data_IF_150505891252
#
_entry.id   IF_150505891252
#
_cell.length_a   1.000
_cell.length_b   1.000
_cell.length_c   1.000
_cell.angle_alpha   90.00
_cell.angle_beta   90.00
_cell.angle_gamma   90.00
#
_symmetry.space_group_name_H-M   'P 1'
#
loop_
_entity.id
_entity.type
_entity.pdbx_description
1 polymer ?
#
# COMPACT_ATOMS: atom_id res chain seq x y z
N UNK A 1 4.74 7.58 -26.02
CA UNK A 1 5.58 8.26 -25.11
C UNK A 1 5.30 9.82 -24.55
N UNK A 2 6.06 10.68 -25.58
CA UNK A 2 6.28 12.11 -25.94
C UNK A 2 4.87 12.92 -24.98
N UNK A 3 3.33 12.21 -25.73
CA UNK A 3 2.20 12.80 -25.68
C UNK A 3 1.21 12.98 -24.66
N UNK A 4 1.61 11.23 -23.67
CA UNK A 4 0.69 11.69 -22.69
C UNK A 4 1.65 11.99 -21.39
N UNK A 5 2.39 12.35 -21.48
CA UNK A 5 3.64 12.65 -20.51
C UNK A 5 3.05 14.30 -20.53
N UNK A 6 3.32 14.69 -21.50
CA UNK A 6 2.63 16.28 -22.48
C UNK A 6 1.32 16.47 -21.62
N UNK A 7 0.89 15.66 -22.05
CA UNK A 7 -0.67 15.81 -21.60
C UNK A 7 -0.98 16.21 -20.22
N UNK A 8 -0.29 15.13 -19.43
CA UNK A 8 -0.14 15.00 -17.84
C UNK A 8 0.36 16.57 -17.45
N UNK A 9 1.34 17.16 -17.84
CA UNK A 9 1.79 18.61 -17.71
C UNK A 9 1.11 19.16 -17.70
N UNK A 10 0.38 19.42 -19.26
CA UNK A 10 -0.65 20.29 -19.71
C UNK A 10 -1.86 20.89 -18.63
N UNK A 11 -2.51 19.60 -18.65
CA UNK A 11 -3.70 19.39 -17.68
C UNK A 11 -3.15 19.76 -16.49
N UNK A 12 -1.59 19.98 -15.54
CA UNK A 12 -1.63 20.56 -14.09
C UNK A 12 -1.48 21.89 -14.29
N UNK A 13 -0.75 22.72 -15.22
CA UNK A 13 -0.90 23.92 -15.71
C UNK A 13 -2.56 24.62 -15.90
N UNK A 14 -3.41 23.71 -16.18
CA UNK A 14 -4.86 24.27 -16.81
C UNK A 14 -5.33 24.55 -15.40
N UNK A 15 -5.35 23.79 -14.32
CA UNK A 15 -5.97 23.67 -12.95
C UNK A 15 -5.34 24.47 -12.12
N UNK A 16 -4.42 25.41 -12.22
CA UNK A 16 -3.60 26.32 -11.78
C UNK A 16 -5.08 28.06 -11.66
N UNK A 17 -5.81 27.68 -10.72
CA UNK A 17 -6.90 28.22 -10.35
C UNK A 17 -6.65 28.49 -8.78
N UNK A 18 -7.09 29.89 -8.38
CA UNK A 18 -7.45 30.52 -6.94
C UNK A 18 -8.14 29.86 -6.27
N UNK A 19 -8.18 28.54 -6.12
CA UNK A 19 -9.37 28.14 -4.73
C UNK A 19 -8.91 28.65 -3.73
N UNK A 20 -10.27 29.10 -2.91
CA UNK A 20 -10.26 29.15 -1.46
C UNK A 20 -9.88 28.17 -0.53
N UNK A 21 -9.92 26.97 -0.96
CA UNK A 21 -9.74 26.04 0.07
C UNK A 21 -8.93 24.59 -1.29
N UNK A 22 -8.17 24.38 -0.85
CA UNK A 22 -7.00 23.49 -1.78
C UNK A 22 -8.09 22.19 -1.61
N UNK A 23 -7.97 21.22 -2.49
CA UNK A 23 -8.83 19.80 -2.70
C UNK A 23 -7.47 19.10 -1.95
N UNK A 24 -8.16 18.06 -0.79
CA UNK A 24 -7.30 16.55 -0.33
C UNK A 24 -7.66 14.94 -0.71
N UNK A 25 -6.94 15.04 -1.59
CA UNK A 25 -7.33 13.69 -1.83
C UNK A 25 -6.73 12.50 -0.73
N UNK A 26 -7.50 12.38 -0.52
CA UNK A 26 -7.48 10.84 0.54
C UNK A 26 -6.76 9.60 -0.38
N UNK A 27 -5.93 8.42 0.80
CA UNK A 27 -5.39 7.15 0.27
C UNK A 27 -6.46 6.80 -0.90
N UNK A 28 -7.69 6.20 -0.34
CA UNK A 28 -8.69 5.94 -1.03
C UNK A 28 -9.76 6.97 -1.67
N UNK A 29 -10.39 6.81 -2.78
CA UNK A 29 -10.76 8.04 -3.41
C UNK A 29 -12.21 8.17 -2.85
N UNK A 30 -12.92 7.31 -2.42
CA UNK A 30 -14.34 6.93 -1.69
C UNK A 30 -14.07 7.87 0.04
N UNK A 31 -13.29 8.65 0.23
CA UNK A 31 -13.04 9.12 1.69
C UNK A 31 -12.45 10.54 0.91
N UNK A 32 -12.84 11.25 -0.40
CA UNK A 32 -12.31 12.23 -0.76
C UNK A 32 -13.70 13.26 -0.44
N UNK A 33 -13.91 14.14 0.62
CA UNK A 33 -14.51 14.99 0.66
C UNK A 33 -14.99 16.61 0.25
N UNK A 34 -15.85 16.40 -0.97
CA UNK A 34 -15.76 17.80 -1.49
C UNK A 34 -17.36 18.20 -0.95
N UNK A 35 -17.88 18.10 0.25
CA UNK A 35 -19.29 18.64 0.69
C UNK A 35 -18.71 19.84 0.86
N UNK A 36 -17.76 20.77 1.11
CA UNK A 36 -17.41 21.96 1.06
C UNK A 36 -18.21 23.25 0.09
N UNK A 37 -17.72 22.25 -1.29
CA UNK A 37 -18.21 23.15 -2.10
C UNK A 37 -20.05 23.42 -2.59
N UNK A 38 -20.61 22.40 -1.75
CA UNK A 38 -22.39 22.58 -1.59
C UNK A 38 -22.45 23.99 -1.44
N UNK A 39 -22.59 24.66 -0.95
CA UNK A 39 -22.26 26.18 -0.42
C UNK A 39 -22.17 27.35 -1.50
N UNK A 40 -20.91 26.81 -2.25
CA UNK A 40 -20.12 27.50 -3.32
C UNK A 40 -20.97 28.36 -4.58
N UNK A 41 -21.34 29.18 -4.79
CA UNK A 41 -21.87 29.60 -5.61
C UNK A 41 -21.06 30.40 -6.92
N UNK A 42 -19.85 30.11 -7.09
CA UNK A 42 -19.06 30.58 -7.85
C UNK A 42 -17.73 29.52 -8.55
N UNK A 43 -18.71 28.28 -8.18
CA UNK A 43 -17.86 27.02 -8.59
C UNK A 43 -17.28 27.03 -10.73
N UNK A 44 -15.92 26.80 -10.47
CA UNK A 44 -14.83 26.75 -11.93
C UNK A 44 -15.36 25.41 -12.24
N UNK A 45 -15.08 24.78 -13.06
CA UNK A 45 -15.80 23.57 -14.01
C UNK A 45 -15.02 22.50 -13.22
N UNK A 46 -14.20 22.36 -12.92
CA UNK A 46 -13.66 21.36 -11.81
C UNK A 46 -14.11 21.34 -10.55
N UNK A 47 -14.43 22.07 -9.90
CA UNK A 47 -15.46 22.44 -8.86
C UNK A 47 -16.99 21.91 -8.96
N UNK A 48 -17.50 22.04 -10.50
CA UNK A 48 -19.28 21.68 -11.08
C UNK A 48 -18.78 19.71 -10.96
N UNK A 49 -18.16 19.65 -11.13
CA UNK A 49 -18.18 17.95 -11.22
C UNK A 49 -17.34 16.82 -10.04
N UNK A 50 -16.79 18.05 -8.76
CA UNK A 50 -16.50 17.73 -7.85
C UNK A 50 -18.01 17.71 -6.63
N UNK A 51 -18.83 18.15 -7.21
CA UNK A 51 -20.52 18.15 -6.92
C UNK A 51 -21.35 18.75 -7.44
N UNK A 52 -21.99 17.73 -7.89
CA UNK A 52 -22.90 17.52 -8.95
C UNK A 52 -24.22 17.37 -8.34
N UNK A 53 -25.03 18.65 -7.64
CA UNK A 53 -26.43 18.20 -7.08
C UNK A 53 -27.12 17.52 -8.04
N UNK A 54 -28.12 16.42 -7.16
CA UNK A 54 -29.19 15.44 -7.85
C UNK A 54 -30.17 15.85 -7.71
N UNK A 55 -31.30 17.63 -7.81
CA UNK A 55 -32.10 17.99 -7.57
C UNK A 55 -32.05 18.54 -6.69
N UNK A 56 -33.27 18.96 -5.63
CA UNK A 56 -33.51 19.71 -4.44
C UNK A 56 -32.97 19.62 -3.52
N UNK A 57 -32.80 17.82 -2.52
CA UNK A 57 -32.38 17.67 -1.70
C UNK A 57 -31.00 17.35 -1.63
N UNK A 58 -30.28 18.64 -0.75
CA UNK A 58 -28.99 18.45 -0.39
C UNK A 58 -28.52 17.19 0.17
N UNK A 59 -28.83 16.16 0.80
CA UNK A 59 -28.13 15.09 0.59
C UNK A 59 -28.32 14.41 -0.65
N UNK A 60 -28.94 14.37 -2.00
CA UNK A 60 -28.33 13.79 -3.05
C UNK A 60 -27.39 14.60 -3.69
N UNK A 61 -26.66 14.15 -4.29
CA UNK A 61 -25.44 14.59 -5.05
C UNK A 61 -24.05 13.52 -5.30
N UNK A 62 -23.38 13.97 -6.72
CA UNK A 62 -22.67 13.08 -6.88
C UNK A 62 -21.16 13.74 -7.16
N UNK A 63 -20.49 13.23 -6.91
CA UNK A 63 -19.24 13.46 -7.67
C UNK A 63 -17.97 12.83 -8.37
N UNK A 64 -16.98 13.40 -9.29
CA UNK A 64 -16.51 12.31 -10.29
C UNK A 64 -15.52 12.55 -9.99
N UNK A 65 -14.65 11.88 -10.12
CA UNK A 65 -12.62 12.02 -9.75
C UNK A 65 -12.14 11.09 -10.69
N UNK A 66 -10.97 11.11 -10.91
CA UNK A 66 -9.73 10.12 -10.88
C UNK A 66 -7.93 10.68 -10.79
N UNK A 67 -7.59 9.88 -11.13
CA UNK A 67 -6.05 9.55 -10.80
C UNK A 67 -5.11 9.19 -12.20
N UNK A 68 -4.69 9.73 -12.83
CA UNK A 68 -3.01 9.63 -13.84
C UNK A 68 -1.84 9.64 -12.80
N UNK A 69 -1.55 8.43 -12.67
CA UNK A 69 -0.02 8.06 -12.87
C UNK A 69 0.77 7.58 -13.98
N UNK A 70 2.04 8.04 -14.24
CA UNK A 70 2.79 7.78 -15.03
C UNK A 70 3.91 7.71 -14.48
N UNK A 71 4.95 6.17 -14.60
CA UNK A 71 6.15 6.25 -14.18
C UNK A 71 7.04 5.55 -15.08
N UNK A 72 8.43 6.17 -15.06
CA UNK A 72 9.50 5.56 -16.16
C UNK A 72 10.31 5.04 -14.70
N UNK A 73 10.57 3.79 -15.51
CA UNK A 73 11.15 2.62 -14.38
C UNK A 73 12.27 2.17 -15.34
N UNK A 74 13.77 2.43 -14.66
CA UNK A 74 14.50 1.61 -15.18
C UNK A 74 15.40 1.03 -14.14
N UNK A 75 16.03 -0.41 -14.34
CA UNK A 75 16.30 -1.34 -13.87
C UNK A 75 17.93 -1.74 -14.60
N UNK A 76 18.89 -2.25 -13.25
CA UNK A 76 19.93 -2.98 -13.87
C UNK A 76 20.17 -4.19 -12.91
N UNK A 77 20.44 -5.24 -13.41
CA UNK A 77 20.58 -6.80 -12.85
C UNK A 77 19.33 -6.91 -11.53
N UNK A 78 18.14 -7.00 -12.63
CA UNK A 78 16.37 -7.01 -12.20
C UNK A 78 16.76 -8.63 -11.26
N UNK A 79 16.23 -9.02 -10.33
CA UNK A 79 16.64 -9.56 -9.16
C UNK A 79 17.97 -9.98 -8.70
N UNK A 80 18.78 -9.14 -8.87
CA UNK A 80 20.14 -9.55 -8.32
C UNK A 80 21.27 -10.28 -9.39
N UNK A 81 20.29 -9.74 -10.71
CA UNK A 81 20.79 -10.11 -12.18
C UNK A 81 20.50 -11.88 -12.84
N UNK A 82 19.30 -12.45 -11.85
CA UNK A 82 18.82 -13.62 -12.43
C UNK A 82 17.58 -13.12 -13.18
N UNK A 83 17.22 -11.85 -13.47
CA UNK A 83 16.59 -11.83 -14.62
C UNK A 83 16.62 -11.01 -15.73
N UNK A 84 16.62 -10.82 -16.82
CA UNK A 84 17.16 -10.34 -18.04
C UNK A 84 16.59 -8.47 -17.81
N UNK A 85 17.35 -7.82 -17.88
CA UNK A 85 16.67 -5.88 -17.77
C UNK A 85 15.90 -5.70 -19.03
N UNK A 86 15.20 -4.81 -18.63
CA UNK A 86 14.53 -4.43 -20.00
C UNK A 86 15.29 -3.25 -20.18
N UNK A 87 16.34 -3.59 -21.63
CA UNK A 87 17.36 -2.56 -21.85
C UNK A 87 17.47 -1.17 -21.70
N UNK A 88 16.20 -0.50 -22.50
CA UNK A 88 15.68 0.59 -22.24
C UNK A 88 14.80 1.09 -21.40
N UNK A 89 14.69 0.11 -19.84
CA UNK A 89 13.33 0.16 -19.49
C UNK A 89 11.96 0.33 -19.58
N UNK A 90 11.01 0.33 -18.69
CA UNK A 90 9.89 0.58 -18.83
C UNK A 90 8.64 1.68 -18.29
N UNK A 91 7.30 1.99 -18.65
CA UNK A 91 6.36 2.58 -18.41
C UNK A 91 5.49 1.88 -17.86
N UNK A 92 5.04 2.31 -16.69
CA UNK A 92 4.02 2.38 -16.22
C UNK A 92 2.94 3.54 -16.19
N UNK A 93 1.61 3.02 -16.43
CA UNK A 93 0.42 4.07 -16.78
C UNK A 93 -0.45 3.17 -15.98
N UNK A 94 -1.23 4.45 -14.90
CA UNK A 94 -2.37 4.16 -14.51
C UNK A 94 -3.57 5.15 -14.35
N UNK A 95 -4.58 4.60 -14.68
CA UNK A 95 -5.63 5.51 -14.63
C UNK A 95 -6.89 5.00 -13.67
N UNK A 96 -7.43 5.50 -12.88
CA UNK A 96 -8.76 5.59 -12.27
C UNK A 96 -9.45 6.44 -12.65
N UNK A 97 -10.92 6.08 -12.78
CA UNK A 97 -11.96 6.96 -13.33
C UNK A 97 -13.40 6.45 -11.92
N UNK A 98 -13.75 7.30 -10.98
CA UNK A 98 -14.58 6.75 -10.15
C UNK A 98 -16.25 7.86 -10.29
N UNK A 99 -16.80 7.63 -9.85
CA UNK A 99 -18.48 7.99 -9.78
C UNK A 99 -18.61 8.12 -8.15
N UNK A 100 -19.03 9.25 -6.99
CA UNK A 100 -19.79 8.66 -5.89
C UNK A 100 -20.97 9.32 -5.90
N UNK A 101 -21.99 8.66 -5.61
CA UNK A 101 -23.28 9.40 -5.33
C UNK A 101 -24.06 8.82 -4.20
N UNK A 102 -24.40 9.73 -3.80
CA UNK A 102 -25.13 9.90 -2.13
C UNK A 102 -26.59 10.68 -2.51
N UNK A 103 -27.57 9.31 -2.13
CA UNK A 103 -29.23 9.21 -2.22
C UNK A 103 -29.39 8.79 -0.87
N UNK A 104 -29.41 10.01 0.33
CA UNK A 104 -29.40 10.03 1.11
C UNK A 104 -28.88 9.41 2.45
N UNK A 105 -29.79 7.94 2.80
CA UNK A 105 -29.01 7.15 3.65
C UNK A 105 -27.79 6.02 2.99
N UNK A 106 -28.34 5.91 1.30
CA UNK A 106 -27.78 5.12 0.48
C UNK A 106 -26.74 5.89 -0.30
N UNK A 107 -25.37 5.12 -0.67
CA UNK A 107 -24.49 5.51 -1.06
C UNK A 107 -23.48 4.59 -2.15
N UNK A 108 -23.49 4.71 -3.76
CA UNK A 108 -22.59 3.81 -4.56
C UNK A 108 -21.27 4.37 -4.86
N UNK A 109 -20.31 3.54 -5.36
CA UNK A 109 -19.07 4.30 -5.49
C UNK A 109 -18.96 3.22 -6.75
N UNK A 110 -18.26 3.61 -7.89
CA UNK A 110 -17.95 3.28 -8.83
C UNK A 110 -16.54 3.60 -9.44
N UNK A 111 -15.67 2.48 -9.73
CA UNK A 111 -14.60 3.15 -10.04
C UNK A 111 -13.59 1.90 -11.22
N UNK A 112 -13.54 2.70 -11.96
CA UNK A 112 -12.66 2.09 -13.17
C UNK A 112 -11.10 2.13 -12.78
N UNK A 113 -10.41 0.78 -13.30
CA UNK A 113 -8.91 1.10 -13.16
C UNK A 113 -8.44 0.23 -14.54
N UNK A 114 -7.31 1.19 -14.73
CA UNK A 114 -6.12 0.44 -16.08
C UNK A 114 -5.41 0.85 -15.68
N UNK A 115 -4.63 -0.23 -15.88
CA UNK A 115 -3.07 -0.86 -15.56
C UNK A 115 -2.19 -1.21 -16.72
N UNK A 116 -1.46 -0.36 -17.36
CA UNK A 116 -0.58 -0.88 -18.33
C UNK A 116 0.92 -0.61 -18.00
N UNK A 117 1.56 -1.44 -18.94
CA UNK A 117 3.02 -1.69 -18.52
C UNK A 117 3.48 -1.72 -20.27
N UNK A 118 4.03 -0.79 -20.83
CA UNK A 118 4.20 -0.49 -22.00
C UNK A 118 6.16 -0.58 -21.96
N UNK A 119 6.59 -1.65 -22.91
CA UNK A 119 8.25 -1.80 -23.00
C UNK A 119 8.71 -2.90 -21.84
N UNK A 120 7.52 -3.46 -20.82
CA UNK A 120 7.94 -4.42 -19.65
C UNK A 120 7.66 -5.72 -20.57
N UNK A 121 8.50 -6.33 -20.06
CA UNK A 121 9.10 -7.79 -20.92
C UNK A 121 8.04 -9.02 -19.64
N UNK A 122 7.57 -9.41 -19.96
CA UNK A 122 6.46 -10.22 -19.00
C UNK A 122 5.89 -9.74 -17.87
N UNK A 123 5.17 -9.00 -18.33
CA UNK A 123 4.91 -8.20 -16.99
C UNK A 123 3.64 -8.79 -16.07
N UNK A 124 3.67 -9.03 -14.66
CA UNK A 124 3.31 -9.07 -14.03
C UNK A 124 1.42 -9.13 -13.94
N UNK A 125 0.28 -9.80 -12.80
CA UNK A 125 -0.83 -8.91 -12.86
C UNK A 125 -0.81 -7.69 -12.14
N UNK A 126 0.32 -7.85 -11.18
CA UNK A 126 0.02 -6.29 -10.22
C UNK A 126 1.01 -5.23 -11.48
N UNK A 127 1.75 -5.49 -12.23
CA UNK A 127 2.32 -4.67 -13.98
C UNK A 127 1.19 -3.98 -14.50
N UNK A 128 0.38 -5.31 -15.28
CA UNK A 128 0.01 -4.97 -16.24
C UNK A 128 -1.51 -5.30 -15.68
N UNK A 129 -2.85 -5.03 -16.01
CA UNK A 129 -3.90 -5.00 -16.06
C UNK A 129 -4.89 -3.98 -16.65
N UNK A 130 -5.05 -4.41 -17.83
CA UNK A 130 -5.37 -3.17 -19.05
C UNK A 130 -6.80 -2.54 -18.89
N UNK A 131 -8.12 -2.72 -17.91
CA UNK A 131 -9.11 -2.23 -17.71
C UNK A 131 -10.39 -3.03 -17.15
N UNK A 132 -10.35 -2.63 -15.49
CA UNK A 132 -11.40 -3.85 -15.06
C UNK A 132 -11.83 -2.92 -14.18
N UNK A 133 -13.34 -3.28 -13.67
CA UNK A 133 -14.24 -2.57 -12.56
C UNK A 133 -13.90 -2.80 -11.41
N UNK A 134 -12.65 -1.71 -10.87
CA UNK A 134 -11.76 -2.06 -9.55
C UNK A 134 -12.58 -1.84 -8.24
N UNK A 135 -13.72 -1.11 -8.21
CA UNK A 135 -14.73 -0.57 -7.36
C UNK A 135 -16.40 -0.72 -8.00
N UNK A 136 -16.65 -1.24 -6.96
CA UNK A 136 -18.44 -1.30 -7.43
C UNK A 136 -19.26 -1.48 -5.69
N UNK A 137 -19.63 -1.04 -5.25
CA UNK A 137 -20.21 -0.53 -3.74
C UNK A 137 -21.15 -0.15 -3.38
N UNK A 138 -22.38 -0.63 -2.56
CA UNK A 138 -23.21 0.05 -2.03
C UNK A 138 -23.30 0.22 -0.25
N UNK A 139 -23.25 1.32 0.17
CA UNK A 139 -23.16 1.64 1.66
C UNK A 139 -24.96 2.08 2.34
N UNK A 140 -25.21 1.51 3.40
CA UNK A 140 -26.20 1.89 3.70
C UNK A 140 -25.75 2.69 4.97
N UNK A 141 -26.62 3.42 5.34
CA UNK A 141 -26.35 4.53 6.75
C UNK A 141 -27.67 3.97 7.59
N UNK A 142 -27.07 3.17 8.48
CA UNK A 142 -28.23 2.69 9.85
C UNK A 142 -28.02 4.14 10.58
N UNK A 143 -27.19 4.47 11.38
CA UNK A 143 -27.01 5.79 11.92
C UNK A 143 -25.68 6.89 11.19
N UNK A 144 -26.04 8.09 11.03
CA UNK A 144 -25.13 9.39 10.29
C UNK A 144 -25.48 10.24 11.10
N UNK A 145 -24.87 10.43 11.86
CA UNK A 145 -25.16 12.08 13.11
C UNK A 145 -23.30 12.86 13.29
N UNK A 146 -23.85 14.21 13.76
CA UNK A 146 -22.32 14.77 14.13
C UNK A 146 -21.58 13.94 14.91
N UNK A 147 -21.71 12.66 15.49
CA UNK A 147 -21.11 11.77 16.86
C UNK A 147 -21.02 10.50 16.41
N UNK A 148 -21.66 10.14 15.78
CA UNK A 148 -21.87 8.81 15.23
C UNK A 148 -21.89 8.43 13.66
N UNK A 149 -21.42 7.25 13.53
CA UNK A 149 -22.08 6.52 11.94
C UNK A 149 -21.89 5.38 12.31
N UNK A 150 -22.62 4.63 11.85
CA UNK A 150 -22.71 3.14 11.72
C UNK A 150 -23.61 2.91 10.24
N UNK A 151 -22.61 2.04 9.26
CA UNK A 151 -22.50 1.93 7.77
C UNK A 151 -22.51 0.65 7.52
N UNK A 152 -23.18 -0.08 6.76
CA UNK A 152 -22.65 -1.30 5.99
C UNK A 152 -22.41 -1.39 4.95
N UNK A 153 -21.57 -1.94 4.36
CA UNK A 153 -21.12 -1.92 2.84
C UNK A 153 -21.09 -3.21 2.52
N UNK A 154 -21.71 -3.64 1.17
CA UNK A 154 -21.39 -4.72 0.29
C UNK A 154 -20.99 -4.49 -1.38
N UNK A 155 -20.02 -5.16 -1.57
CA UNK A 155 -19.39 -5.09 -2.99
C UNK A 155 -17.94 -4.85 -2.67
N UNK A 156 -17.60 -4.88 -4.53
CA UNK A 156 -15.98 -4.74 -4.34
C UNK A 156 -15.86 -3.62 -4.04
N UNK A 157 -14.80 -3.76 -3.11
CA UNK A 157 -13.82 -2.47 -2.62
C UNK A 157 -12.42 -2.44 -2.14
N UNK A 158 -11.86 -1.26 -1.93
CA UNK A 158 -10.44 -1.70 -1.40
C UNK A 158 -10.05 -1.37 0.04
N UNK A 159 -9.60 -1.97 0.50
CA UNK A 159 -9.59 -1.92 1.92
C UNK A 159 -7.92 -1.21 2.44
N UNK A 160 -7.93 -0.72 3.81
CA UNK A 160 -6.41 -0.13 3.91
C UNK A 160 -6.74 -0.04 5.77
N UNK A 161 -5.88 -0.45 6.67
CA UNK A 161 -5.72 -0.63 7.58
C UNK A 161 -4.21 -0.16 8.03
N UNK A 162 -4.18 0.43 9.06
CA UNK A 162 -2.74 0.72 9.86
C UNK A 162 -1.67 1.39 9.17
N UNK A 163 -0.74 0.32 9.12
CA UNK A 163 0.33 1.36 8.13
C UNK A 163 0.28 0.45 7.10
N UNK A 164 -0.43 -0.19 6.55
CA UNK A 164 -0.60 -1.18 5.15
C UNK A 164 0.44 -2.04 5.57
N UNK A 165 0.46 -2.25 6.72
CA UNK A 165 1.65 -3.55 6.04
C UNK A 165 0.71 -4.81 6.06
N UNK A 166 -0.42 -4.83 6.54
CA UNK A 166 -1.30 -6.31 6.65
C UNK A 166 -1.71 -6.55 5.19
N UNK A 167 -2.68 -5.37 5.59
CA UNK A 167 -3.81 -4.99 4.36
C UNK A 167 -3.84 -3.59 4.19
N UNK A 168 -3.10 -3.21 2.62
CA UNK A 168 -3.71 -2.37 2.02
C UNK A 168 -4.03 -2.23 0.73
N UNK A 169 -3.89 -1.46 -0.28
CA UNK A 169 -4.46 -0.94 -1.51
C UNK A 169 -3.02 -0.88 -2.51
N UNK A 170 -1.95 -1.59 -2.18
CA UNK A 170 -0.99 -1.68 -2.87
C UNK A 170 -0.67 -0.21 -4.01
N UNK A 171 -0.45 0.81 -3.42
CA UNK A 171 -0.35 1.54 -3.93
C UNK A 171 0.84 2.02 -4.83
N UNK A 172 2.29 1.14 -4.19
CA UNK A 172 3.13 1.32 -5.02
C UNK A 172 3.15 0.64 -6.69
N UNK A 173 2.60 -0.78 -6.44
CA UNK A 173 2.32 -1.25 -7.68
C UNK A 173 1.66 -0.24 -8.60
N UNK A 174 1.84 -1.11 -10.03
CA UNK A 174 0.86 -0.89 -11.11
C UNK A 174 -0.43 -0.83 -11.08
N UNK A 175 -0.97 -2.02 -10.40
CA UNK A 175 -2.29 -2.21 -10.13
C UNK A 175 -2.72 -2.08 -8.83
N UNK A 176 -3.62 -1.67 -8.42
CA UNK A 176 -4.29 -1.61 -7.02
C UNK A 176 -5.17 -2.93 -6.36
N UNK A 177 -5.31 -3.11 -5.16
CA UNK A 177 -6.11 -4.57 -5.03
C UNK A 177 -7.41 -4.12 -4.55
N UNK A 178 -8.46 -5.14 -4.97
CA UNK A 178 -9.56 -4.79 -4.54
C UNK A 178 -10.15 -6.04 -3.34
N UNK A 179 -11.15 -6.14 -2.57
CA UNK A 179 -11.61 -7.35 -2.06
C UNK A 179 -13.53 -7.33 -2.89
N UNK A 180 -14.15 -8.35 -2.73
CA UNK A 180 -15.22 -8.52 -2.60
C UNK A 180 -15.74 -9.28 -1.36
N UNK A 181 -16.99 -8.36 -0.75
CA UNK A 181 -17.81 -8.74 -0.04
C UNK A 181 -18.37 -7.79 0.84
N UNK A 182 -18.34 -7.68 2.01
CA UNK A 182 -19.57 -6.84 3.49
C UNK A 182 -18.13 -6.70 4.19
N UNK A 183 -18.74 -5.24 4.49
CA UNK A 183 -17.97 -5.14 5.80
C UNK A 183 -19.29 -3.73 6.79
N UNK A 184 -18.98 -4.14 7.59
CA UNK A 184 -19.50 -3.01 8.67
C UNK A 184 -18.58 -2.27 9.66
N UNK A 185 -18.54 -1.18 9.41
CA UNK A 185 -18.00 -0.05 10.33
C UNK A 185 -18.61 0.69 10.87
N UNK A 186 -18.54 0.99 12.46
CA UNK A 186 -18.98 2.22 13.21
C UNK A 186 -17.85 2.72 13.64
N UNK A 187 -18.24 4.39 13.97
CA UNK A 187 -17.29 5.59 14.23
C UNK A 187 -17.87 6.24 15.38
N UNK A 188 -16.91 6.44 15.92
CA UNK A 188 -18.01 7.72 17.05
C UNK A 188 -16.41 8.79 16.80
N UNK A 189 -16.21 9.71 18.15
CA UNK A 189 -15.80 10.91 18.61
C UNK A 189 -14.12 9.97 18.51
N UNK A 190 -13.49 9.00 19.34
CA UNK A 190 -12.82 8.85 19.51
C UNK A 190 -12.42 7.21 19.16
N UNK A 191 -13.21 6.63 18.83
CA UNK A 191 -13.32 5.48 18.12
C UNK A 191 -13.70 4.74 17.01
N UNK A 192 -12.94 3.83 15.98
CA UNK A 192 -13.17 3.54 14.37
C UNK A 192 -13.25 1.40 15.18
N UNK A 193 -14.24 1.28 14.43
CA UNK A 193 -13.97 -0.08 14.33
C UNK A 193 -15.10 -1.08 13.11
N UNK A 194 -14.40 -1.59 12.37
CA UNK A 194 -14.31 -2.21 11.19
C UNK A 194 -14.70 -3.43 11.57
N UNK A 195 -15.60 -4.22 10.67
CA UNK A 195 -15.89 -5.54 10.91
C UNK A 195 -15.80 -6.44 9.60
N UNK A 196 -15.24 -7.35 8.62
CA UNK A 196 -15.55 -7.81 7.71
C UNK A 196 -15.26 -9.08 7.09
N UNK A 197 -15.60 -10.03 6.22
CA UNK A 197 -15.74 -10.68 5.42
C UNK A 197 -15.70 -10.87 3.92
N UNK A 198 -14.24 -11.11 3.19
CA UNK A 198 -14.17 -10.95 2.01
C UNK A 198 -13.25 -11.32 1.28
N UNK A 199 -13.41 -11.37 0.02
CA UNK A 199 -12.24 -12.19 -0.98
C UNK A 199 -11.67 -11.59 -1.58
N UNK A 200 -10.49 -11.56 -1.46
CA UNK A 200 -9.37 -10.87 -2.07
C UNK A 200 -9.18 -10.83 -3.55
N UNK A 201 -9.26 -9.88 -4.66
CA UNK A 201 -9.41 -10.32 -5.70
C UNK A 201 -7.78 -10.47 -6.86
N UNK A 202 -8.18 -11.66 -7.57
CA UNK A 202 -6.55 -11.61 -8.00
C UNK A 202 -6.73 -11.45 -9.45
N UNK A 203 -6.00 -10.35 -9.29
CA UNK A 203 -5.80 -9.48 -10.92
C UNK A 203 -4.96 -10.41 -12.23
N UNK A 204 -5.93 -10.43 -13.07
CA UNK A 204 -5.92 -11.17 -13.90
C UNK A 204 -5.24 -10.25 -15.33
N UNK A 205 -4.30 -10.27 -15.85
CA UNK A 205 -3.71 -9.24 -17.49
C UNK A 205 -5.09 -9.40 -18.47
N UNK A 206 -5.97 -8.39 -18.88
CA UNK A 206 -6.75 -8.24 -19.73
C UNK A 206 -7.93 -7.58 -19.04
N UNK A 207 -9.45 -7.28 -19.99
CA UNK A 207 -10.04 -6.38 -20.02
C UNK A 207 -11.26 -6.91 -19.43
N UNK A 208 -12.08 -6.51 -17.94
CA UNK A 208 -12.95 -7.43 -17.37
C UNK A 208 -12.91 -8.52 -17.43
N UNK A 209 -12.00 -8.65 -16.84
CA UNK A 209 -12.18 -10.67 -16.40
C UNK A 209 -11.30 -10.57 -15.12
N UNK A 210 -11.24 -9.83 -14.34
CA UNK A 210 -11.28 -9.71 -12.55
C UNK A 210 -12.36 -10.83 -11.93
N UNK A 211 -12.29 -11.72 -12.00
CA UNK A 211 -13.69 -12.35 -11.61
C UNK A 211 -13.47 -12.57 -10.00
N UNK A 212 -14.30 -12.95 -9.04
CA UNK A 212 -14.41 -13.30 -7.35
C UNK A 212 -13.52 -14.43 -7.47
N UNK A 213 -12.87 -14.48 -6.75
CA UNK A 213 -11.59 -15.61 -6.59
C UNK A 213 -12.35 -16.07 -4.86
N UNK A 214 -12.68 -17.51 -5.57
CA UNK A 214 -13.19 -18.59 -3.93
C UNK A 214 -11.56 -19.04 -3.83
N UNK A 215 -10.57 -18.76 -4.27
CA UNK A 215 -9.00 -19.65 -3.78
C UNK A 215 -8.86 -19.03 -2.71
N UNK A 216 -9.47 -17.66 -2.07
CA UNK A 216 -9.02 -16.77 -0.79
C UNK A 216 -9.75 -16.01 -0.79
N UNK A 217 -10.01 -15.54 1.18
CA UNK A 217 -10.66 -15.19 1.99
C UNK A 217 -10.21 -14.28 2.94
N UNK A 218 -10.52 -13.79 3.54
CA UNK A 218 -9.97 -12.99 4.51
C UNK A 218 -11.46 -12.05 5.35
N UNK A 219 -11.23 -12.38 6.59
CA UNK A 219 -12.41 -11.84 7.52
C UNK A 219 -11.35 -10.93 8.86
N UNK A 220 -12.10 -10.40 9.71
CA UNK A 220 -11.48 -9.92 10.76
C UNK A 220 -12.47 -8.77 11.47
N UNK A 221 -12.01 -8.40 12.37
CA UNK A 221 -12.46 -6.70 12.73
C UNK A 221 -10.85 -5.96 13.07
N UNK A 222 -11.15 -4.80 12.65
CA UNK A 222 -9.74 -3.57 12.84
C UNK A 222 -10.66 -2.39 14.10
N UNK A 223 -10.06 -2.10 14.67
CA UNK A 223 -9.94 -1.06 15.88
C UNK A 223 -9.36 -0.04 16.12
N UNK A 224 -9.79 1.34 15.74
CA UNK A 224 -8.99 2.31 16.28
C UNK A 224 -9.49 2.92 17.51
N UNK A 225 -8.53 3.47 18.42
CA UNK A 225 -8.71 4.30 19.69
C UNK A 225 -8.08 5.08 19.87
N UNK A 226 -8.45 6.53 19.51
CA UNK A 226 -7.65 8.29 19.54
C UNK A 226 -7.56 8.85 20.80
N UNK A 227 -6.92 9.41 21.28
CA UNK A 227 -6.46 10.60 22.60
C UNK A 227 -6.47 8.97 23.76
N UNK A 228 -5.79 8.38 23.43
CA UNK A 228 -5.34 7.43 24.83
C UNK A 228 -4.25 8.22 25.35
N UNK A 229 -4.32 8.15 26.82
CA UNK A 229 -3.36 8.90 27.48
C UNK A 229 -1.89 8.43 27.06
N UNK A 230 -1.13 9.24 27.25
CA UNK A 230 0.32 9.18 27.08
C UNK A 230 1.00 8.60 25.89
N UNK A 231 0.15 7.38 24.87
CA UNK A 231 0.46 6.93 23.80
C UNK A 231 -0.56 7.42 22.48
N UNK A 232 -1.19 8.29 22.34
CA UNK A 232 -1.81 9.44 21.58
C UNK A 232 -3.44 8.24 20.63
N UNK A 233 -3.02 7.17 20.05
CA UNK A 233 -3.20 6.33 19.20
C UNK A 233 -3.38 4.37 19.41
N UNK A 234 -4.05 3.67 19.79
CA UNK A 234 -3.77 2.29 19.40
C UNK A 234 -4.97 1.40 18.43
N UNK A 235 -4.27 0.55 18.07
CA UNK A 235 -5.31 -0.05 16.78
C UNK A 235 -5.32 -1.61 17.47
N UNK A 236 -6.29 -2.31 17.15
CA UNK A 236 -6.60 -3.85 17.78
C UNK A 236 -7.10 -4.94 17.17
N UNK A 237 -6.65 -5.34 16.99
CA UNK A 237 -7.27 -6.55 15.50
C UNK A 237 -7.31 -8.06 15.34
N UNK A 238 -7.93 -8.65 15.12
CA UNK A 238 -8.69 -9.65 14.45
C UNK A 238 -7.95 -9.89 12.85
N UNK A 239 -7.06 -10.79 12.15
CA UNK A 239 -7.14 -11.18 10.51
C UNK A 239 -7.40 -12.29 10.71
N UNK A 240 -8.08 -13.19 10.11
CA UNK A 240 -8.48 -14.89 9.53
C UNK A 240 -8.11 -14.51 8.15
N UNK A 241 -7.02 -15.33 7.53
CA UNK A 241 -6.80 -15.59 6.13
C UNK A 241 -6.97 -17.01 5.72
N UNK A 242 -7.69 -17.44 4.96
CA UNK A 242 -7.58 -18.62 4.12
C UNK A 242 -7.23 -18.81 2.65
N UNK A 243 -6.43 -19.57 2.72
CA UNK A 243 -6.00 -19.73 1.03
C UNK A 243 -6.52 -21.33 0.61
N UNK A 244 -6.54 -21.65 -0.24
CA UNK A 244 -6.64 -22.92 -1.25
C UNK A 244 -5.18 -23.58 -1.34
N UNK A 245 -4.38 -22.28 -1.85
CA UNK A 245 -2.77 -22.60 -1.62
C UNK A 245 -2.28 -21.86 -1.76
N UNK A 246 -1.14 -21.97 -0.67
CA UNK A 246 -0.12 -21.21 0.16
C UNK A 246 1.25 -22.11 -0.37
N UNK A 247 2.69 -21.37 -0.42
CA UNK A 247 3.80 -22.05 -0.95
C UNK A 247 5.07 -21.05 0.31
N UNK A 248 5.34 -21.91 0.85
CA UNK A 248 6.61 -21.45 1.82
C UNK A 248 7.72 -22.35 1.42
N UNK A 249 8.90 -22.22 2.07
CA UNK A 249 9.88 -22.76 1.96
C UNK A 249 9.72 -24.61 2.27
N UNK A 250 9.21 -24.51 3.10
CA UNK A 250 9.10 -25.81 4.10
C UNK A 250 7.73 -26.21 4.06
N UNK A 251 6.91 -25.72 3.58
CA UNK A 251 5.18 -26.21 3.37
C UNK A 251 4.57 -25.40 2.08
N UNK A 252 3.72 -26.39 1.44
CA UNK A 252 2.88 -26.26 0.37
C UNK A 252 1.65 -26.64 0.92
N UNK A 253 0.28 -26.06 0.54
CA UNK A 253 -1.02 -26.30 0.59
C UNK A 253 -1.68 -25.64 1.10
N UNK A 254 -2.95 -25.95 1.44
CA UNK A 254 -4.21 -24.78 2.00
C UNK A 254 -3.96 -24.43 3.30
N UNK A 255 -3.87 -23.20 3.46
CA UNK A 255 -3.59 -22.21 4.94
C UNK A 255 -4.83 -21.59 5.65
N UNK A 256 -5.19 -21.80 6.68
CA UNK A 256 -5.92 -21.47 7.57
C UNK A 256 -4.77 -20.05 8.42
N UNK A 257 -4.63 -19.03 8.65
CA UNK A 257 -3.75 -18.69 9.30
C UNK A 257 -4.79 -17.15 10.15
N UNK A 258 -4.55 -17.05 11.62
CA UNK A 258 -5.50 -16.43 12.42
C UNK A 258 -4.08 -15.29 12.94
N UNK A 259 -4.44 -14.13 13.03
CA UNK A 259 -3.23 -13.30 13.81
C UNK A 259 -3.90 -12.03 14.33
N UNK A 260 -3.66 -12.05 15.63
CA UNK A 260 -3.89 -11.21 17.00
C UNK A 260 -2.81 -9.98 16.87
N UNK A 261 -3.02 -8.71 16.42
CA UNK A 261 -2.39 -7.62 16.41
C UNK A 261 -2.88 -6.11 17.54
N UNK A 262 -1.93 -5.51 17.71
CA UNK A 262 -1.66 -4.07 18.34
C UNK A 262 -0.94 -3.40 17.32
N UNK A 263 -1.53 -1.63 17.57
CA UNK A 263 -0.51 -1.09 16.65
C UNK A 263 -0.63 0.11 17.79
N UNK A 264 0.63 0.50 18.74
CA UNK A 264 0.68 2.43 18.95
C UNK A 264 1.19 3.24 17.83
N UNK A 265 0.70 4.59 17.71
CA UNK A 265 1.25 5.44 16.76
C UNK A 265 0.91 6.90 17.18
N UNK A 266 2.00 7.72 16.83
CA UNK A 266 1.11 9.34 16.91
C UNK A 266 2.70 9.77 15.94
N UNK A 267 1.50 10.49 14.97
CA UNK A 267 1.85 11.07 13.93
C UNK A 267 2.08 12.81 14.04
N UNK A 268 1.74 13.67 15.19
CA UNK A 268 2.02 15.01 15.29
C UNK A 268 3.20 15.40 16.49
N UNK A 269 3.70 16.36 16.20
CA UNK A 269 4.55 16.89 16.83
C UNK A 269 6.06 16.46 16.36
N UNK A 270 7.22 16.91 17.00
CA UNK A 270 7.99 16.75 16.27
C UNK A 270 9.06 15.20 16.63
N UNK A 271 8.05 14.52 18.04
CA UNK A 271 7.92 13.20 18.30
C UNK A 271 7.17 12.45 17.48
N UNK A 272 7.26 11.39 16.87
CA UNK A 272 6.63 10.66 16.06
C UNK A 272 7.13 9.19 16.31
N UNK A 273 6.07 8.13 16.38
CA UNK A 273 6.25 6.95 16.37
C UNK A 273 5.25 5.87 15.73
N UNK A 274 5.35 4.68 15.51
CA UNK A 274 4.26 3.77 14.95
C UNK A 274 5.42 2.42 15.70
N UNK A 275 4.64 1.71 16.58
CA UNK A 275 5.37 0.65 16.81
C UNK A 275 4.00 -0.10 16.69
N UNK A 276 4.29 -1.70 15.82
CA UNK A 276 3.32 -2.90 15.65
C UNK A 276 4.20 -4.19 15.98
N UNK A 277 2.80 -4.91 16.31
CA UNK A 277 3.28 -6.43 16.65
C UNK A 277 2.56 -7.13 16.58
N UNK A 278 2.56 -8.59 16.19
CA UNK A 278 1.22 -9.41 15.68
C UNK A 278 1.97 -10.81 16.09
N UNK A 279 1.17 -11.81 16.31
CA UNK A 279 1.37 -13.15 16.46
C UNK A 279 0.25 -13.69 15.61
N UNK A 280 0.58 -14.72 15.06
CA UNK A 280 -0.05 -15.65 13.92
C UNK A 280 0.01 -17.24 14.41
N UNK A 281 -1.02 -17.77 13.79
CA UNK A 281 -1.40 -19.23 14.46
C UNK A 281 -2.45 -19.69 13.13
N UNK A 282 -2.43 -21.35 13.48
CA UNK A 282 -3.85 -21.77 12.22
C UNK A 282 -2.93 -23.36 11.71
N UNK A 283 -3.52 -23.61 10.76
CA UNK A 283 -2.31 -24.46 10.08
C UNK A 283 -2.14 -24.23 8.56
N UNK A 284 -1.30 -24.93 8.25
CA UNK A 284 -0.73 -25.44 6.58
C UNK A 284 -0.98 -27.14 6.43
N UNK A 285 -1.71 -27.49 6.05
CA UNK A 285 -1.89 -28.99 5.59
C UNK A 285 -1.89 -29.43 6.77
N UNK A 286 -0.74 -30.08 7.31
CA UNK A 286 -0.75 -30.85 8.43
C UNK A 286 0.32 -30.20 9.70
N UNK A 287 1.07 -29.02 9.16
CA UNK A 287 1.69 -28.39 9.95
C UNK A 287 1.31 -27.36 10.77
N UNK A 288 1.51 -26.63 12.08
CA UNK A 288 0.84 -25.66 12.90
C UNK A 288 1.70 -24.28 12.94
N UNK A 289 0.97 -23.33 12.35
CA UNK A 289 1.30 -22.17 12.03
C UNK A 289 1.84 -21.34 13.60
N UNK A 290 2.96 -20.59 13.52
CA UNK A 290 3.29 -20.08 15.18
C UNK A 290 4.38 -19.50 14.68
N UNK A 291 3.76 -18.17 14.04
CA UNK A 291 4.51 -16.63 13.35
C UNK A 291 4.25 -15.14 14.14
N UNK A 292 5.15 -14.92 13.91
CA UNK A 292 5.28 -13.16 14.72
C UNK A 292 6.02 -11.70 13.60
N UNK A 293 5.38 -10.96 13.86
CA UNK A 293 6.83 -9.93 13.57
C UNK A 293 6.51 -8.80 14.70
N UNK A 294 7.31 -8.02 14.81
CA UNK A 294 7.18 -6.76 15.68
C UNK A 294 8.07 -5.54 14.89
N UNK A 295 7.74 -4.39 15.10
CA UNK A 295 8.23 -3.49 13.74
C UNK A 295 8.45 -2.06 14.98
N UNK A 296 8.99 -1.42 14.71
CA UNK A 296 9.15 0.13 15.09
C UNK A 296 9.97 1.24 14.02
N UNK A 297 9.10 2.21 13.94
CA UNK A 297 9.24 3.26 13.20
C UNK A 297 9.30 4.33 14.29
N UNK A 298 10.48 5.21 14.74
CA UNK A 298 10.34 6.42 15.43
C UNK A 298 10.87 7.48 14.38
N UNK A 299 10.60 8.72 14.64
CA UNK A 299 11.41 9.69 13.79
C UNK A 299 11.42 11.07 14.98
N UNK A 300 12.20 11.69 14.77
CA UNK A 300 12.52 13.38 15.47
C UNK A 300 12.88 14.21 14.20
N UNK A 301 11.92 15.46 14.03
CA UNK A 301 12.10 16.39 13.41
C UNK A 301 12.32 18.05 14.36
N UNK A 302 13.78 18.22 13.97
CA UNK A 302 14.11 19.67 13.92
C UNK A 302 13.74 20.72 13.75
N UNK A 303 12.71 21.37 13.81
CA UNK A 303 11.69 22.88 12.94
C UNK A 303 12.70 23.84 13.32
N UNK A 304 13.59 23.79 14.04
CA UNK A 304 14.72 25.20 14.28
C UNK A 304 15.78 24.97 13.46
N UNK A 305 16.15 24.16 12.89
CA UNK A 305 17.15 23.71 11.59
C UNK A 305 16.48 23.99 10.33
N UNK A 306 17.23 24.55 9.77
CA UNK A 306 16.89 24.78 8.04
C UNK A 306 16.66 23.23 7.89
N UNK A 307 15.86 23.29 6.50
CA UNK A 307 14.95 22.63 6.06
C UNK A 307 14.12 21.48 7.02
N UNK A 308 14.08 21.62 8.52
CA UNK A 308 13.03 20.91 9.37
C UNK A 308 13.77 19.58 9.43
N UNK A 309 15.10 19.19 9.67
CA UNK A 309 15.47 17.48 9.08
C UNK A 309 14.72 16.69 9.90
N UNK A 310 14.30 15.84 9.42
CA UNK A 310 13.62 14.41 10.35
C UNK A 310 14.33 13.35 10.40
N UNK A 311 14.75 12.74 11.32
CA UNK A 311 15.71 11.71 11.61
C UNK A 311 14.65 10.52 11.98
N UNK A 312 15.01 9.34 10.83
CA UNK A 312 13.78 8.21 11.11
C UNK A 312 15.16 7.41 11.68
N UNK A 313 14.02 5.99 12.36
CA UNK A 313 14.50 5.05 12.76
C UNK A 313 13.71 3.51 12.13
N UNK A 314 13.81 3.10 11.40
CA UNK A 314 12.94 1.72 11.06
C UNK A 314 13.54 0.43 11.42
N UNK A 315 13.21 -0.36 11.68
CA UNK A 315 13.55 -1.87 12.36
C UNK A 315 12.47 -2.47 12.47
N UNK A 316 12.59 -3.81 12.17
CA UNK A 316 11.45 -5.17 12.13
C UNK A 316 12.54 -6.06 12.24
N UNK A 317 11.60 -7.06 12.94
CA UNK A 317 11.78 -8.47 13.29
C UNK A 317 11.20 -9.35 13.00
N UNK A 318 11.06 -10.37 11.87
CA UNK A 318 10.25 -11.06 11.34
C UNK A 318 10.28 -12.95 11.27
N UNK A 319 9.57 -13.74 11.80
CA UNK A 319 9.90 -14.12 12.29
C UNK A 319 9.84 -15.47 10.93
N UNK A 320 10.82 -16.07 10.70
CA UNK A 320 11.09 -17.54 9.78
C UNK A 320 11.25 -19.05 10.54
N UNK A 321 10.89 -19.72 9.43
CA UNK A 321 10.51 -21.43 10.16
C UNK A 321 12.39 -21.67 10.59
N UNK A 322 12.63 -21.87 11.40
CA UNK A 322 13.73 -22.73 12.37
C UNK A 322 13.85 -24.17 11.72
N UNK A 323 13.10 -24.72 11.70
CA UNK A 323 13.29 -26.35 11.56
C UNK A 323 12.65 -26.83 10.43
N UNK A 324 12.81 -27.35 9.09
CA UNK A 324 12.08 -27.34 7.87
C UNK A 324 11.64 -29.04 8.83
N UNK A 325 12.47 -29.91 9.25
CA UNK A 325 11.90 -30.95 9.54
C UNK A 325 11.05 -31.51 10.83
N UNK A 326 10.04 -30.71 11.05
CA UNK A 326 9.13 -30.56 12.30
C UNK A 326 7.75 -30.23 11.85
N UNK A 327 6.93 -30.48 12.83
CA UNK A 327 5.39 -30.24 12.45
C UNK A 327 4.78 -28.56 12.86
N UNK A 328 5.61 -27.92 12.48
CA UNK A 328 5.16 -25.95 12.91
C UNK A 328 5.65 -26.03 11.42
N UNK A 329 5.50 -24.28 11.39
CA UNK A 329 5.62 -23.33 10.41
C UNK A 329 5.60 -22.17 11.11
N UNK A 330 6.80 -21.14 11.36
CA UNK A 330 7.28 -20.20 12.04
C UNK A 330 7.20 -19.06 10.68
N UNK A 331 7.48 -18.89 9.47
CA UNK A 331 7.54 -18.35 8.70
C UNK A 331 6.19 -17.15 8.76
N UNK A 332 6.19 -15.82 8.82
CA UNK A 332 5.50 -14.98 9.15
C UNK A 332 4.91 -14.71 7.53
N UNK A 333 3.35 -14.59 7.71
CA UNK A 333 2.75 -14.25 6.45
C UNK A 333 2.26 -12.98 6.13
N UNK A 334 2.64 -11.21 5.68
CA UNK A 334 2.30 -10.15 5.53
C UNK A 334 0.60 -10.22 5.19
N UNK A 335 -0.05 -11.13 4.61
CA UNK A 335 -1.38 -11.10 3.79
C UNK A 335 -0.94 -10.30 2.83
N UNK A 336 -1.60 -9.31 2.60
CA UNK A 336 -2.36 -8.15 1.50
C UNK A 336 -1.40 -7.02 1.73
N UNK A 337 -0.22 -6.72 2.20
CA UNK A 337 1.02 -5.66 1.90
C UNK A 337 1.06 -4.98 1.26
N UNK A 338 1.55 -3.45 1.58
CA UNK A 338 1.57 -2.56 0.08
C UNK A 338 2.48 -2.89 -1.05
N UNK A 339 3.06 -4.18 -1.28
CA UNK A 339 3.97 -4.01 -2.16
C UNK A 339 5.66 -3.46 -1.55
N UNK A 340 5.71 -2.42 -1.99
CA UNK A 340 7.24 -1.81 -1.79
C UNK A 340 7.09 -1.39 -0.09
N UNK A 341 7.75 -2.66 0.55
CA UNK A 341 7.64 -2.69 2.24
C UNK A 341 8.72 -2.24 2.76
N UNK A 342 9.58 -2.35 2.22
CA UNK A 342 10.92 -2.02 3.07
C UNK A 342 11.79 -0.62 1.96
N UNK A 343 11.12 0.02 1.12
CA UNK A 343 11.50 0.95 0.58
C UNK A 343 10.90 1.62 -1.27
N UNK A 344 11.50 1.74 -1.75
CA UNK A 344 10.81 1.58 -3.24
C UNK A 344 11.17 0.11 -4.36
N UNK A 345 12.28 -0.39 -3.98
CA UNK A 345 12.69 -1.52 -4.94
C UNK A 345 11.88 -2.30 -4.96
N UNK A 346 10.94 -2.79 -3.69
CA UNK A 346 10.22 -4.36 -3.76
C UNK A 346 9.97 -5.58 -4.17
N UNK A 347 11.46 -5.83 -3.99
CA UNK A 347 11.68 -6.72 -4.34
C UNK A 347 11.91 -8.25 -3.20
N UNK A 348 12.27 -7.50 -1.63
CA UNK A 348 12.09 -8.18 -0.85
C UNK A 348 10.98 -7.97 -0.20
N UNK A 349 10.04 -9.04 0.36
CA UNK A 349 9.05 -9.21 1.29
C UNK A 349 9.37 -9.14 2.98
N UNK A 350 8.13 -8.80 4.02
CA UNK A 350 8.60 -9.04 5.04
C UNK A 350 8.07 -10.30 5.63
N UNK A 351 9.41 -11.48 5.26
CA UNK A 351 9.41 -12.88 5.76
C UNK A 351 10.35 -13.27 6.21
N UNK A 352 11.04 -14.09 7.70
CA UNK A 352 12.11 -14.85 7.54
C UNK A 352 13.51 -13.43 7.44
N UNK A 353 12.84 -12.36 7.96
CA UNK A 353 13.25 -11.11 7.68
C UNK A 353 14.22 -10.48 9.22
N UNK A 354 15.23 -9.81 9.05
CA UNK A 354 15.50 -8.52 10.37
C UNK A 354 16.66 -7.60 9.62
N UNK A 355 15.84 -6.18 9.63
CA UNK A 355 16.39 -4.76 9.08
C UNK A 355 16.69 -4.09 9.96
N UNK A 356 17.62 -2.73 9.54
CA UNK A 356 17.59 -2.00 10.45
C UNK A 356 18.15 -0.59 9.25
N UNK A 357 16.57 0.50 9.49
CA UNK A 357 16.49 0.98 8.30
C UNK A 357 16.70 2.75 8.93
N UNK A 358 17.80 3.25 9.17
CA UNK A 358 17.99 4.94 9.03
C UNK A 358 17.49 5.56 8.20
N UNK A 359 16.38 6.54 8.62
CA UNK A 359 16.23 7.56 7.70
C UNK A 359 16.19 9.09 7.85
N UNK A 360 16.63 10.26 6.83
CA UNK A 360 16.93 11.16 7.11
C UNK A 360 15.33 12.05 6.05
N UNK A 361 14.87 12.60 6.10
CA UNK A 361 13.77 13.41 5.33
C UNK A 361 13.78 14.92 5.54
N UNK A 362 14.66 16.09 4.23
CA UNK A 362 14.18 17.34 4.19
C UNK A 362 13.15 18.29 3.61
N UNK A 363 12.76 19.34 4.48
CA UNK A 363 11.54 19.94 3.84
C UNK A 363 12.95 21.04 3.17
N UNK A 364 13.03 20.88 1.51
CA UNK A 364 14.06 22.27 1.37
C UNK A 364 13.34 23.11 0.80
N UNK A 365 11.60 22.99 0.55
CA UNK A 365 11.06 24.03 0.30
C UNK A 365 9.21 23.51 0.87
N UNK A 366 8.29 24.51 0.77
CA UNK A 366 7.06 24.00 1.09
C UNK A 366 6.50 23.26 0.02
N UNK A 367 6.74 23.04 -1.20
CA UNK A 367 6.98 22.08 -2.17
C UNK A 367 7.83 20.90 -2.43
N UNK A 368 9.16 20.76 -1.68
CA UNK A 368 9.93 20.11 -2.47
C UNK A 368 10.47 19.41 -0.95
N UNK A 369 10.32 17.95 -1.06
CA UNK A 369 10.82 17.33 -0.11
C UNK A 369 12.28 16.30 -1.17
N UNK A 370 12.95 16.06 0.25
CA UNK A 370 14.64 14.89 0.25
C UNK A 370 13.91 13.80 1.13
N UNK A 371 14.01 12.81 0.57
CA UNK A 371 14.33 11.51 1.29
C UNK A 371 15.52 10.92 1.17
N UNK A 372 15.86 10.29 1.65
CA UNK A 372 17.74 9.26 1.91
C UNK A 372 17.13 8.42 3.04
N UNK A 373 17.38 7.18 2.77
CA UNK A 373 17.11 5.82 3.64
C UNK A 373 18.05 5.06 3.69
N UNK A 374 18.82 4.03 4.79
CA UNK A 374 19.71 3.08 4.13
C UNK A 374 19.56 1.90 4.93
N UNK A 375 18.97 1.18 4.45
CA UNK A 375 18.26 -0.45 4.80
C UNK A 375 19.36 -1.58 4.52
N UNK A 376 19.06 -2.22 5.67
CA UNK A 376 20.49 -3.27 6.13
C UNK A 376 19.86 -4.37 6.41
N UNK A 377 19.75 -5.62 5.69
CA UNK A 377 18.86 -7.10 5.76
C UNK A 377 19.36 -8.02 6.31
N UNK A 378 19.15 -9.10 7.03
CA UNK A 378 19.19 -10.42 7.22
C UNK A 378 18.26 -11.15 7.24
N UNK A 379 18.83 -12.79 6.90
CA UNK A 379 17.25 -13.81 7.35
C UNK A 379 17.09 -13.63 9.04
N UNK A 380 16.15 -13.71 9.69
CA UNK A 380 16.23 -13.98 10.65
C UNK A 380 16.41 -15.29 11.14
N UNK A 381 16.07 -16.19 10.58
CA UNK A 381 16.30 -18.23 10.93
C UNK A 381 17.56 -18.11 9.35
N UNK A 382 18.99 -19.09 9.36
CA UNK A 382 19.34 -19.69 8.18
C UNK A 382 18.42 -20.51 7.65
N UNK A 383 17.13 -21.79 8.47
CA UNK A 383 16.53 -22.73 7.77
C UNK A 383 15.67 -22.52 7.09
N UNK A 384 15.12 -20.86 6.94
CA UNK A 384 14.06 -20.45 6.20
C UNK A 384 14.71 -19.84 5.17
N UNK A 385 13.63 -19.63 3.45
CA UNK A 385 13.98 -18.92 2.55
C UNK A 385 13.95 -17.31 2.72
N UNK A 386 14.06 -16.56 1.70
CA UNK A 386 13.98 -14.81 1.04
C UNK A 386 12.50 -15.03 0.30
N UNK A 387 11.66 -13.92 0.84
CA UNK A 387 9.90 -14.56 0.26
C UNK A 387 10.37 -12.46 -0.81
N UNK A 388 9.57 -12.76 -1.64
CA UNK A 388 8.69 -11.40 -2.37
C UNK A 388 7.67 -10.66 -1.11
N UNK A 389 7.66 -9.75 -1.05
CA UNK A 389 6.10 -8.68 -0.66
C UNK A 389 4.42 -9.64 -1.21
N UNK A 390 4.84 -10.67 -2.25
CA UNK A 390 3.10 -11.79 -2.36
C UNK A 390 3.76 -12.64 -1.78
N UNK A 391 4.19 -13.36 -1.09
CA UNK A 391 4.65 -14.61 -0.25
C UNK A 391 5.45 -15.92 -1.34
N UNK A 392 5.89 -14.76 -2.57
CA UNK A 392 6.72 -15.76 -3.43
C UNK A 392 8.18 -16.17 -3.04
N UNK A 393 8.24 -17.70 -2.93
CA UNK A 393 9.62 -18.10 -2.30
C UNK A 393 10.45 -17.59 -3.62
N UNK A 394 11.57 -16.24 -2.98
CA UNK A 394 12.80 -16.17 -4.57
C UNK A 394 14.27 -16.92 -4.18
N UNK A 395 14.31 -16.98 -2.94
CA UNK A 395 15.51 -18.06 -2.79
C UNK A 395 15.03 -18.93 -1.68
N UNK A 396 15.81 -20.72 -1.73
CA UNK A 396 15.37 -21.60 -0.36
C UNK A 396 16.61 -21.36 0.31
N UNK A 397 15.99 -21.33 1.71
CA UNK A 397 17.52 -21.47 3.20
C UNK A 397 18.04 -22.40 2.83
N UNK A 398 17.60 -23.66 2.46
CA UNK A 398 18.36 -25.19 2.36
C UNK A 398 19.69 -24.91 1.77
N UNK A 399 20.53 -25.45 2.31
CA UNK A 399 21.80 -25.72 1.60
C UNK A 399 22.98 -24.62 1.75
N UNK A 400 22.30 -23.74 2.40
CA UNK A 400 23.06 -22.31 2.95
C UNK A 400 22.69 -22.06 4.57
N UNK A 401 24.04 -21.18 4.94
CA UNK A 401 24.19 -20.99 6.53
C UNK A 401 24.23 -19.53 6.47
N UNK A 402 24.23 -18.79 5.23
CA UNK A 402 24.32 -17.28 5.06
C UNK A 402 23.46 -16.48 5.43
N UNK A 403 23.82 -15.64 6.00
CA UNK A 403 22.55 -14.69 6.58
C UNK A 403 22.24 -13.31 5.90
N UNK A 404 23.23 -12.71 5.60
CA UNK A 404 23.66 -11.34 5.60
C UNK A 404 22.93 -11.30 3.78
N UNK A 405 21.87 -10.46 3.57
CA UNK A 405 20.62 -10.53 2.47
C UNK A 405 21.48 -9.23 1.70
N UNK A 406 21.64 -8.04 2.02
CA UNK A 406 22.42 -7.26 1.16
C UNK A 406 22.19 -5.74 2.46
N UNK A 407 22.36 -4.52 1.81
CA UNK A 407 21.88 -3.26 1.77
C UNK A 407 21.37 -2.71 0.92
N UNK A 408 20.63 -1.62 1.00
CA UNK A 408 19.97 -0.85 0.04
C UNK A 408 20.18 0.65 0.48
N UNK A 409 20.83 1.62 -0.64
CA UNK A 409 20.71 2.93 0.00
C UNK A 409 19.19 4.08 -1.40
N UNK A 410 18.37 4.38 -0.80
CA UNK A 410 17.53 4.85 -1.47
C UNK A 410 17.41 6.55 -1.11
N UNK A 411 16.74 7.14 -2.40
CA UNK A 411 16.61 8.23 -1.70
C UNK A 411 15.69 8.70 -3.25
N UNK A 412 14.91 9.93 -2.85
CA UNK A 412 13.86 10.57 -3.28
C UNK A 412 13.53 11.98 -3.25
N UNK A 413 13.10 12.27 -4.40
CA UNK A 413 12.34 13.50 -4.49
C UNK A 413 11.31 14.09 -4.94
N UNK A 414 10.44 14.80 -3.95
CA UNK A 414 9.15 14.73 -3.98
C UNK A 414 8.85 16.36 -4.11
N UNK A 415 7.86 16.79 -5.47
CA UNK A 415 8.03 18.58 -6.21
C UNK A 415 6.12 18.05 -6.30
N UNK A 416 5.52 18.57 -5.03
CA UNK A 416 4.13 19.16 -5.14
C UNK A 416 3.82 20.42 -6.29
N UNK A 417 3.75 20.18 -7.49
CA UNK A 417 3.63 21.20 -8.47
C UNK A 417 2.74 22.29 -7.53
N UNK A 418 1.24 21.67 -7.84
CA UNK A 418 -0.03 22.57 -7.09
C UNK A 418 -0.82 20.95 -6.78
N UNK A 419 -1.87 21.31 -5.83
CA UNK A 419 -2.64 20.36 -5.62
C UNK A 419 -2.95 18.75 -5.73
N UNK A 420 -2.92 19.24 -7.50
CA UNK A 420 -3.10 18.44 -8.63
C UNK A 420 -2.29 17.19 -8.86
N UNK A 421 -1.14 17.90 -9.16
CA UNK A 421 0.26 17.18 -9.61
C UNK A 421 1.31 17.27 -8.75
N UNK A 422 1.56 16.16 -8.59
CA UNK A 422 3.05 15.98 -7.93
C UNK A 422 4.05 14.88 -8.77
N UNK A 423 4.74 15.38 -9.21
CA UNK A 423 6.13 15.04 -9.00
C UNK A 423 6.95 14.20 -8.43
N UNK A 424 8.04 13.07 -8.70
CA UNK A 424 8.81 11.85 -7.87
C UNK A 424 9.77 11.91 -8.98
N UNK A 425 11.29 11.77 -8.04
CA UNK A 425 12.55 11.26 -8.75
C UNK A 425 12.92 10.38 -7.70
N UNK A 426 12.79 8.74 -8.00
CA UNK A 426 13.54 8.01 -7.28
C UNK A 426 14.34 7.20 -7.76
N UNK A 427 15.33 7.11 -6.72
CA UNK A 427 16.66 5.96 -7.02
C UNK A 427 16.99 5.52 -5.71
N UNK A 428 17.33 3.89 -5.74
CA UNK A 428 17.37 2.93 -5.01
C UNK A 428 19.32 2.44 -5.48
N UNK A 429 19.92 1.85 -4.72
CA UNK A 429 21.07 0.49 -4.93
C UNK A 429 21.10 0.18 -4.11
N UNK A 430 21.25 -1.23 -4.22
CA UNK A 430 21.22 -2.88 -3.74
C UNK A 430 22.72 -3.06 -3.60
N UNK A 431 23.05 -3.20 -2.80
CA UNK A 431 24.38 -4.15 -2.72
C UNK A 431 23.91 -5.29 -2.50
N UNK A 432 24.48 -6.81 -3.05
CA UNK A 432 23.88 -7.69 -2.79
C UNK A 432 25.23 -8.87 -1.81
N UNK A 433 24.25 -9.23 -0.75
CA UNK A 433 24.74 -9.71 0.76
C UNK A 433 25.56 -10.97 0.40
N UNK A 434 26.28 -12.18 1.10
CA UNK A 434 26.78 -13.16 1.16
C UNK A 434 26.18 -14.02 0.57
N UNK A 435 24.71 -13.88 1.30
CA UNK A 435 23.55 -14.61 0.59
C UNK A 435 23.21 -14.61 -0.40
N UNK A 436 22.77 -13.80 -1.24
CA UNK A 436 22.24 -13.78 -2.63
C UNK A 436 23.62 -14.22 -3.44
N UNK A 437 24.66 -14.07 -3.22
CA UNK A 437 25.94 -14.46 -3.48
C UNK A 437 26.57 -15.81 -3.72
N UNK A 438 25.39 -16.70 -2.79
CA UNK A 438 25.85 -17.77 -2.50
C UNK A 438 24.63 -18.61 -3.29
N UNK A 439 23.25 -18.31 -3.47
CA UNK A 439 21.90 -18.58 -3.91
C UNK A 439 21.73 -18.41 -5.42
N UNK A 440 22.21 -16.99 -5.50
CA UNK A 440 21.59 -16.48 -7.03
C UNK A 440 23.13 -16.09 -7.69
N UNK A 441 22.97 -15.39 -8.38
CA UNK A 441 23.78 -14.34 -9.34
C UNK A 441 24.68 -13.51 -8.30
N UNK A 442 24.13 -12.65 -7.26
CA UNK A 442 24.62 -11.87 -6.53
C UNK A 442 25.39 -10.37 -6.94
N UNK A 443 24.20 -10.35 -8.14
CA UNK A 443 25.02 -8.80 -8.52
C UNK A 443 24.15 -7.76 -7.93
N UNK A 444 24.70 -6.69 -7.82
CA UNK A 444 24.77 -5.25 -7.33
C UNK A 444 23.36 -5.00 -8.19
N UNK A 445 21.95 -4.44 -7.84
CA UNK A 445 20.65 -4.05 -8.49
C UNK A 445 20.83 -1.90 -7.91
N UNK A 446 20.77 -1.52 -9.59
CA UNK A 446 19.90 -0.41 -9.32
C UNK A 446 18.58 -0.02 -9.70
N UNK A 447 17.52 0.20 -9.61
CA UNK A 447 16.37 1.28 -9.71
C UNK A 447 16.42 2.46 -9.82
N UNK A 448 15.77 3.22 -10.73
CA UNK A 448 15.69 4.54 -11.14
C UNK A 448 14.03 4.50 -11.43
N UNK A 449 13.23 5.40 -10.78
CA UNK A 449 11.68 6.12 -11.48
C UNK A 449 11.58 7.75 -11.49
N UNK A 450 11.09 7.82 -12.43
CA UNK A 450 10.14 9.43 -12.47
C UNK A 450 8.85 9.12 -12.48
N UNK A 451 8.14 9.79 -11.31
CA UNK A 451 6.52 9.50 -11.74
C UNK A 451 6.60 10.48 -11.71
N UNK A 452 4.81 11.00 -12.25
CA UNK A 452 3.90 11.84 -12.21
C UNK A 452 2.70 11.42 -11.72
N UNK A 453 2.15 12.22 -10.72
CA UNK A 453 0.72 12.05 -10.35
C UNK A 453 -0.13 12.91 -10.59
N UNK A 454 -1.02 12.86 -10.91
CA UNK A 454 -2.24 13.92 -11.39
C UNK A 454 -3.39 13.87 -10.71
N UNK A 455 -3.77 14.07 -9.76
CA UNK A 455 -5.19 13.80 -8.91
C UNK A 455 -6.69 14.87 -9.32
N UNK A 456 -7.21 14.27 -9.60
CA UNK A 456 -8.68 15.51 -10.07
C UNK A 456 -9.76 14.98 -9.13
#
# INVERSE_FOLDING_TARGET
>A
MKNIFRLVLLLGFVFSVKAQQKPVFQKVRYDDDFTYLKEDSTKNLYEKIKYIPLGKNDKFYATIGGEIREQYTYTVNDKWGDETDSGDGYLLSRFLLNADVHFGIFRTFVELQSSLANSKIDPSPVDENKLDLHQAFLDVDFIRNENQQLTFRIGRQEMSYGSQRLISVRERPNSRISYDGAKLFFKNKNWQTDAFYTHPIANVPGVFNDDFNDNAKLWGSYTVIHKVPFIENIDLYYLGLWKNRAVFDDAIGKETRHSFGTRIWKSKGNWKYDFEGLYQFGTIENKTISAWTLSSNTSYTFENIKFNPELGLKTEIISGDKNSDDNRLETFNPLYPKGAYFGLVGLIGPSNLIDIHPSIALDLTDKLGFGIDYDIFWRQTVSDGLYAPNMQLLYSGKDTTERFVGTQLISNFDYTVNPFLTLSVEGAWFNAGSFLKEVGSGKDYFYGALTAQFKF
#
